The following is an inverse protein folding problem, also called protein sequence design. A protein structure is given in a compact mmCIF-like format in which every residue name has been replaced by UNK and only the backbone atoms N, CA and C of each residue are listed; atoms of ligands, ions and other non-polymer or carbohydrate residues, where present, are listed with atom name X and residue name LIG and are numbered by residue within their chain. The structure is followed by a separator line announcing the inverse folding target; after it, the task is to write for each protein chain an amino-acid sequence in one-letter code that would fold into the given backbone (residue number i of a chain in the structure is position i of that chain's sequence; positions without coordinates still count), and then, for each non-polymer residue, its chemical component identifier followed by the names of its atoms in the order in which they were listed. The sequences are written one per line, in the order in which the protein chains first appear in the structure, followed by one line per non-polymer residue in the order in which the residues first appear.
data_IF_947586726852
#
_entry.id   IF_947586726852
#
_cell.length_a   1.000
_cell.length_b   1.000
_cell.length_c   1.000
_cell.angle_alpha   90.00
_cell.angle_beta   90.00
_cell.angle_gamma   90.00
#
_symmetry.space_group_name_H-M   'P 1'
#
loop_
_entity.id
_entity.type
_entity.pdbx_description
1 polymer ?
#
# COMPACT_ATOMS: atom_id res chain seq x y z
N UNK A 1 46.80 56.88 -34.28
CA UNK A 1 46.88 55.75 -34.96
C UNK A 1 45.94 54.60 -34.03
N UNK A 2 45.26 54.14 -34.08
CA UNK A 2 43.61 54.13 -34.83
C UNK A 2 42.79 53.94 -33.56
N UNK A 3 41.89 54.71 -33.50
CA UNK A 3 40.46 54.12 -32.39
C UNK A 3 40.07 53.33 -33.06
N UNK A 4 39.72 52.13 -32.10
CA UNK A 4 39.13 50.99 -32.83
C UNK A 4 37.79 51.17 -33.35
N UNK A 5 37.26 50.70 -33.93
CA UNK A 5 35.81 50.82 -34.23
C UNK A 5 34.96 49.14 -33.85
N UNK A 6 34.67 49.73 -33.21
CA UNK A 6 33.54 49.04 -32.03
C UNK A 6 32.31 48.66 -32.88
N UNK A 7 31.07 47.30 -32.59
CA UNK A 7 30.10 47.61 -33.06
C UNK A 7 29.44 48.32 -32.49
N UNK A 8 28.02 48.79 -32.98
CA UNK A 8 26.99 49.43 -31.82
C UNK A 8 26.39 49.15 -30.76
N UNK A 9 26.51 47.65 -30.50
CA UNK A 9 26.40 47.04 -29.61
C UNK A 9 27.25 46.34 -28.54
N UNK A 10 28.67 46.67 -28.91
CA UNK A 10 29.97 46.56 -28.03
C UNK A 10 30.21 45.47 -28.17
N UNK A 11 30.14 44.64 -28.51
CA UNK A 11 30.10 42.75 -28.46
C UNK A 11 31.25 42.50 -29.46
N UNK A 12 31.90 43.18 -30.77
CA UNK A 12 32.52 42.91 -31.54
C UNK A 12 33.71 43.91 -31.56
N UNK A 13 34.90 44.29 -31.82
CA UNK A 13 35.97 44.79 -32.14
C UNK A 13 36.52 44.77 -33.82
N UNK A 14 36.24 45.78 -34.89
CA UNK A 14 37.03 45.84 -36.10
C UNK A 14 38.28 45.69 -35.94
N UNK A 15 39.36 44.88 -36.55
CA UNK A 15 40.69 44.85 -36.87
C UNK A 15 41.23 45.76 -37.98
N UNK A 16 40.46 46.02 -38.71
CA UNK A 16 40.92 46.39 -39.90
C UNK A 16 40.73 45.26 -41.49
N UNK A 17 40.42 43.98 -40.79
CA UNK A 17 40.17 43.31 -41.60
C UNK A 17 39.15 42.17 -41.39
N UNK A 18 38.71 41.75 -40.25
CA UNK A 18 37.51 41.41 -39.91
C UNK A 18 37.54 41.48 -38.54
N UNK A 19 35.95 41.09 -38.06
CA UNK A 19 35.27 41.31 -36.63
C UNK A 19 35.67 40.31 -35.98
N UNK A 20 35.98 40.89 -34.28
CA UNK A 20 36.49 39.69 -33.59
C UNK A 20 35.60 39.83 -32.34
N UNK A 21 35.40 39.13 -31.44
CA UNK A 21 34.93 39.38 -30.32
C UNK A 21 35.60 40.76 -29.25
N UNK A 22 34.70 41.49 -29.02
CA UNK A 22 35.41 41.93 -27.93
C UNK A 22 36.10 41.48 -26.34
N UNK A 23 36.84 41.61 -25.83
CA UNK A 23 37.50 40.90 -25.12
C UNK A 23 36.41 41.49 -23.69
N UNK A 24 36.15 40.97 -23.09
CA UNK A 24 34.99 41.19 -21.20
C UNK A 24 35.97 41.70 -20.48
N UNK A 25 35.19 43.21 -20.49
CA UNK A 25 35.67 43.99 -19.60
C UNK A 25 34.51 44.14 -17.63
N UNK A 26 35.37 43.52 -17.10
CA UNK A 26 35.08 43.52 -15.91
C UNK A 26 34.75 44.50 -15.07
N UNK A 27 33.42 45.23 -15.25
CA UNK A 27 32.59 46.23 -14.42
C UNK A 27 31.11 46.08 -14.50
N UNK A 28 30.57 45.54 -13.95
CA UNK A 28 29.10 46.23 -13.65
C UNK A 28 28.64 47.14 -12.97
N UNK A 29 27.97 47.76 -12.88
CA UNK A 29 26.44 47.88 -12.45
C UNK A 29 25.16 48.02 -13.22
N UNK A 30 24.16 46.85 -12.62
CA UNK A 30 22.75 47.25 -12.24
C UNK A 30 21.81 48.30 -12.64
N UNK A 31 20.61 48.04 -13.59
CA UNK A 31 19.47 48.16 -13.06
C UNK A 31 18.35 47.41 -14.21
N UNK A 32 17.68 47.05 -13.54
CA UNK A 32 16.09 46.85 -14.24
C UNK A 32 15.46 47.75 -14.46
N UNK A 33 14.01 47.39 -15.57
CA UNK A 33 13.08 46.25 -15.95
C UNK A 33 12.67 46.74 -17.94
N UNK A 34 11.96 45.73 -17.86
CA UNK A 34 11.02 45.96 -19.20
C UNK A 34 10.96 45.25 -20.14
N UNK A 35 10.81 44.22 -20.00
CA UNK A 35 10.65 43.01 -21.56
C UNK A 35 9.35 42.61 -21.76
N UNK A 36 9.01 43.03 -22.95
CA UNK A 36 7.50 42.25 -23.60
C UNK A 36 8.76 42.01 -25.54
N UNK A 37 8.83 41.02 -25.85
CA UNK A 37 8.11 40.83 -26.72
C UNK A 37 9.15 39.83 -28.15
N UNK A 38 8.71 38.07 -27.13
CA UNK A 38 9.06 37.22 -28.35
C UNK A 38 10.21 36.64 -29.11
N UNK A 39 10.23 35.14 -29.00
CA UNK A 39 10.70 34.15 -29.65
C UNK A 39 12.61 34.14 -29.83
N UNK A 40 12.85 32.50 -30.18
CA UNK A 40 12.19 31.46 -30.44
C UNK A 40 13.07 30.45 -29.42
N UNK A 41 12.68 29.44 -29.39
CA UNK A 41 12.90 27.72 -29.36
C UNK A 41 14.06 27.50 -28.67
N UNK A 42 14.00 26.13 -28.05
CA UNK A 42 14.05 25.08 -27.96
C UNK A 42 14.41 24.40 -26.25
N UNK A 43 15.14 22.86 -26.46
CA UNK A 43 14.59 22.28 -25.34
C UNK A 43 13.64 22.11 -24.30
N UNK A 44 12.59 21.36 -24.92
CA UNK A 44 12.24 19.61 -24.00
C UNK A 44 11.88 20.03 -22.48
N UNK A 45 10.43 20.47 -22.43
CA UNK A 45 10.02 20.35 -20.89
C UNK A 45 8.83 18.96 -21.47
N UNK A 46 9.46 18.37 -21.18
CA UNK A 46 8.85 16.70 -20.45
C UNK A 46 8.80 17.03 -19.30
N UNK A 47 7.23 17.50 -18.99
CA UNK A 47 6.69 17.71 -17.58
C UNK A 47 7.12 16.30 -17.04
N UNK A 48 8.07 15.74 -16.35
CA UNK A 48 8.25 14.99 -15.83
C UNK A 48 7.44 14.99 -14.25
N UNK A 49 6.17 14.55 -14.70
CA UNK A 49 5.00 14.47 -13.47
C UNK A 49 5.85 13.50 -12.47
N UNK A 50 6.81 13.59 -11.98
CA UNK A 50 7.25 12.93 -10.86
C UNK A 50 5.64 13.12 -9.40
N UNK A 51 5.33 12.17 -9.43
CA UNK A 51 4.38 12.37 -8.13
C UNK A 51 5.23 12.23 -7.27
N UNK A 52 5.65 13.55 -7.00
CA UNK A 52 6.26 14.02 -5.50
C UNK A 52 4.81 13.69 -4.58
N UNK A 53 4.50 12.79 -4.12
CA UNK A 53 3.94 12.87 -2.70
C UNK A 53 4.47 13.91 -2.00
N UNK A 54 4.27 15.06 -1.88
CA UNK A 54 4.63 15.96 -0.73
C UNK A 54 4.08 14.98 0.47
N UNK A 55 4.79 14.53 1.19
CA UNK A 55 4.23 13.78 2.33
C UNK A 55 4.32 14.93 3.42
N UNK A 56 3.25 15.40 4.00
CA UNK A 56 3.07 16.22 5.01
C UNK A 56 4.16 15.69 6.26
N UNK A 57 4.37 16.93 6.99
CA UNK A 57 5.26 17.01 8.27
C UNK A 57 4.56 16.05 9.23
N UNK A 58 3.33 15.35 8.64
CA UNK A 58 2.68 14.56 9.83
C UNK A 58 4.02 13.23 10.00
N UNK A 59 4.11 12.84 11.24
CA UNK A 59 4.84 11.76 11.17
C UNK A 59 4.55 10.33 11.08
N UNK A 60 3.39 10.32 11.11
CA UNK A 60 2.57 9.10 10.89
C UNK A 60 2.56 8.87 9.43
N UNK A 61 2.14 9.44 8.48
CA UNK A 61 1.85 10.21 7.37
C UNK A 61 3.50 9.36 6.19
N UNK A 62 4.56 10.29 7.27
CA UNK A 62 5.68 10.21 7.13
C UNK A 62 6.44 8.66 7.43
N UNK A 63 5.83 8.16 8.55
CA UNK A 63 6.27 6.77 8.77
C UNK A 63 5.88 5.74 8.06
N UNK A 64 4.36 6.04 7.08
CA UNK A 64 3.60 4.92 6.29
C UNK A 64 4.56 4.85 5.12
N UNK A 65 5.00 6.40 4.57
CA UNK A 65 5.47 6.48 3.38
C UNK A 65 7.46 5.63 3.44
N UNK A 66 7.47 5.56 4.91
CA UNK A 66 9.48 4.73 5.20
C UNK A 66 8.76 2.73 5.52
N UNK A 67 7.76 2.87 5.91
CA UNK A 67 7.15 1.42 5.68
C UNK A 67 7.09 0.61 4.15
N UNK A 68 6.24 1.83 3.43
CA UNK A 68 6.41 1.51 1.49
C UNK A 68 7.65 1.57 1.29
N UNK A 69 8.79 2.26 1.65
CA UNK A 69 10.33 2.42 0.97
C UNK A 69 10.55 0.62 0.95
N UNK A 70 10.98 0.79 2.41
CA UNK A 70 11.26 -0.65 2.89
C UNK A 70 11.27 -1.93 2.74
N UNK A 71 9.51 -1.70 1.94
CA UNK A 71 9.17 -3.13 1.31
C UNK A 71 9.75 -2.64 -0.31
N UNK A 72 10.07 -1.46 -1.10
CA UNK A 72 10.10 -1.74 -2.15
C UNK A 72 12.10 -2.26 -2.50
N UNK A 73 13.05 -1.82 -1.14
CA UNK A 73 13.98 -2.63 -1.22
C UNK A 73 14.22 -3.45 -0.57
N UNK A 74 13.39 -4.51 -0.53
CA UNK A 74 13.15 -5.92 -0.28
C UNK A 74 14.26 -6.17 1.34
N UNK A 75 14.20 -5.33 2.03
CA UNK A 75 15.38 -5.66 3.39
C UNK A 75 15.03 -6.21 4.28
N UNK A 76 13.51 -6.36 4.46
CA UNK A 76 12.85 -7.39 5.75
C UNK A 76 12.74 -8.51 5.75
N UNK A 77 14.16 -9.17 5.20
CA UNK A 77 14.48 -10.67 5.27
C UNK A 77 15.09 -10.57 6.43
N UNK A 78 14.09 -10.42 7.58
CA UNK A 78 14.76 -11.11 8.90
C UNK A 78 13.87 -12.05 9.55
N UNK A 79 14.24 -13.39 9.56
CA UNK A 79 14.62 -14.29 10.45
C UNK A 79 12.97 -15.15 10.58
N UNK A 80 12.65 -16.43 10.23
CA UNK A 80 11.45 -17.44 9.89
C UNK A 80 11.29 -17.51 11.24
N UNK A 81 9.89 -16.19 11.76
CA UNK A 81 9.99 -16.98 13.10
C UNK A 81 9.07 -18.01 13.05
N UNK A 82 8.31 -18.42 14.32
CA UNK A 82 7.67 -19.63 14.63
C UNK A 82 6.46 -19.93 13.94
N UNK A 83 5.88 -20.85 13.26
CA UNK A 83 4.87 -20.81 12.63
C UNK A 83 3.79 -20.02 13.52
N UNK A 84 3.26 -18.82 12.64
CA UNK A 84 2.24 -18.53 13.37
C UNK A 84 1.06 -19.90 13.85
N UNK A 85 0.68 -19.70 14.91
CA UNK A 85 -0.71 -20.90 15.85
C UNK A 85 -1.59 -20.84 14.67
N UNK A 86 -1.79 -22.53 13.51
CA UNK A 86 -2.74 -22.66 12.80
C UNK A 86 -3.72 -22.32 13.41
N UNK A 87 -4.87 -21.15 12.92
CA UNK A 87 -5.77 -20.47 12.96
C UNK A 87 -6.52 -21.74 13.32
N UNK A 88 -7.42 -22.45 14.59
CA UNK A 88 -8.25 -23.44 14.56
C UNK A 88 -9.67 -22.93 14.02
N UNK A 89 -9.88 -22.92 12.47
CA UNK A 89 -10.87 -22.33 12.15
C UNK A 89 -12.02 -22.98 12.78
N UNK A 90 -12.33 -22.83 13.95
CA UNK A 90 -13.16 -22.82 14.54
C UNK A 90 -14.27 -24.05 13.74
N UNK A 91 -14.37 -25.34 13.78
CA UNK A 91 -14.87 -26.43 12.98
C UNK A 91 -16.68 -25.80 12.72
N UNK A 92 -17.07 -24.79 11.98
CA UNK A 92 -18.71 -23.94 12.31
C UNK A 92 -19.31 -25.49 12.00
N UNK A 93 -20.24 -26.09 13.13
CA UNK A 93 -20.80 -26.87 12.85
C UNK A 93 -22.20 -26.35 11.79
N UNK A 94 -22.37 -26.95 10.83
CA UNK A 94 -23.33 -26.14 9.57
C UNK A 94 -24.86 -26.59 10.22
N UNK A 95 -25.84 -26.26 10.71
CA UNK A 95 -26.87 -26.11 10.92
C UNK A 95 -27.84 -27.15 9.87
N UNK A 96 -28.45 -27.88 10.14
CA UNK A 96 -29.36 -28.72 9.11
C UNK A 96 -30.70 -27.72 8.38
N UNK A 97 -30.66 -26.47 8.84
CA UNK A 97 -31.50 -25.80 7.84
C UNK A 97 -31.22 -24.36 8.35
N UNK A 98 -31.97 -23.70 7.10
CA UNK A 98 -31.87 -21.85 7.54
C UNK A 98 -33.55 -21.63 7.48
N UNK A 99 -33.72 -20.44 8.26
CA UNK A 99 -35.44 -19.64 8.04
C UNK A 99 -35.13 -18.91 7.15
N UNK A 100 -36.36 -18.24 6.46
CA UNK A 100 -36.51 -16.57 5.69
C UNK A 100 -36.25 -15.50 7.43
N UNK A 101 -35.58 -14.49 7.09
CA UNK A 101 -34.81 -13.80 7.81
C UNK A 101 -33.37 -14.29 8.30
N UNK A 102 -33.15 -15.67 8.63
CA UNK A 102 -31.77 -15.85 9.06
C UNK A 102 -30.41 -14.82 8.65
N UNK A 103 -29.70 -14.66 9.63
CA UNK A 103 -28.20 -14.21 9.08
C UNK A 103 -27.18 -15.54 8.81
N UNK A 104 -26.54 -14.98 7.35
CA UNK A 104 -25.20 -15.99 6.95
C UNK A 104 -24.49 -15.37 6.21
N UNK A 105 -23.33 -16.50 6.39
CA UNK A 105 -22.34 -16.13 5.64
C UNK A 105 -22.53 -16.14 4.04
N UNK A 106 -22.19 -15.90 3.45
CA UNK A 106 -22.25 -16.13 1.69
C UNK A 106 -20.77 -16.37 0.97
N UNK A 107 -20.23 -17.45 0.85
CA UNK A 107 -18.65 -17.14 0.06
C UNK A 107 -18.70 -16.79 -0.65
N UNK A 108 -18.07 -16.00 -1.17
CA UNK A 108 -18.09 -15.36 -2.70
C UNK A 108 -16.83 -15.68 -3.27
N UNK A 109 -17.47 -16.94 -4.51
CA UNK A 109 -16.10 -17.19 -5.43
C UNK A 109 -15.26 -16.01 -5.94
N UNK A 110 -15.68 -15.05 -6.42
CA UNK A 110 -14.90 -13.97 -7.18
C UNK A 110 -13.94 -12.93 -6.04
N UNK A 111 -15.01 -13.12 -4.72
CA UNK A 111 -13.96 -12.42 -3.89
C UNK A 111 -12.85 -13.43 -3.11
N UNK A 112 -13.15 -14.84 -2.98
CA UNK A 112 -12.54 -15.88 -2.17
C UNK A 112 -12.61 -15.41 -0.90
N UNK A 113 -13.83 -14.87 -0.49
CA UNK A 113 -14.01 -14.56 0.92
C UNK A 113 -15.45 -14.82 1.52
N UNK A 114 -15.78 -14.82 2.84
CA UNK A 114 -17.11 -14.93 3.67
C UNK A 114 -17.52 -13.19 3.40
N UNK A 115 -19.01 -13.81 3.19
CA UNK A 115 -19.29 -11.74 3.12
C UNK A 115 -20.59 -12.57 4.52
N UNK A 116 -20.72 -11.69 5.76
CA UNK A 116 -20.89 -12.00 7.16
C UNK A 116 -22.27 -11.11 6.91
N UNK A 117 -22.68 -10.44 5.85
CA UNK A 117 -24.25 -9.27 6.07
C UNK A 117 -25.44 -9.79 5.18
N UNK A 118 -25.14 -11.51 5.08
CA UNK A 118 -26.12 -11.47 3.87
C UNK A 118 -27.99 -11.97 4.60
N UNK A 119 -28.52 -12.07 3.93
CA UNK A 119 -29.88 -12.43 4.45
C UNK A 119 -30.49 -13.54 3.81
N UNK A 120 -31.38 -14.16 4.57
CA UNK A 120 -32.06 -15.13 3.26
C UNK A 120 -33.47 -15.11 3.20
N UNK A 121 -33.72 -14.55 1.89
CA UNK A 121 -34.70 -14.20 2.23
C UNK A 121 -36.07 -14.61 1.30
N UNK A 122 -35.90 -16.28 0.96
CA UNK A 122 -36.36 -17.61 0.27
C UNK A 122 -35.96 -18.45 0.48
N UNK A 123 -36.96 -19.79 0.59
CA UNK A 123 -35.89 -21.10 0.56
C UNK A 123 -37.14 -21.51 -0.65
N UNK A 124 -36.39 -21.96 -1.66
CA UNK A 124 -36.42 -22.77 -2.55
C UNK A 124 -37.46 -24.28 -2.42
N UNK A 125 -38.44 -24.31 -3.79
CA UNK A 125 -38.67 -25.55 -3.49
C UNK A 125 -38.15 -26.94 -3.52
N UNK A 126 -36.53 -26.97 -4.55
CA UNK A 126 -35.92 -27.95 -4.63
C UNK A 126 -34.50 -28.21 -2.89
N UNK A 127 -34.72 -27.01 -2.32
CA UNK A 127 -34.22 -26.91 -0.52
C UNK A 127 -32.94 -25.91 -0.86
N UNK A 128 -32.65 -25.18 -1.86
CA UNK A 128 -31.88 -24.11 -2.05
C UNK A 128 -32.23 -22.62 -1.50
N UNK A 129 -31.51 -22.08 -0.88
CA UNK A 129 -31.77 -20.79 -0.54
C UNK A 129 -31.49 -19.92 -1.30
N UNK A 130 -32.45 -18.81 -1.14
CA UNK A 130 -32.58 -17.18 -1.75
C UNK A 130 -31.95 -16.54 -0.82
N UNK A 131 -30.83 -15.70 -1.50
CA UNK A 131 -30.33 -14.96 -0.43
C UNK A 131 -29.72 -13.13 -0.72
N UNK A 132 -30.20 -12.39 -0.04
CA UNK A 132 -29.10 -11.35 -0.47
C UNK A 132 -28.40 -10.98 0.16
N UNK A 133 -27.51 -10.56 -0.65
CA UNK A 133 -25.69 -10.07 0.01
C UNK A 133 -25.31 -8.68 -0.72
N UNK A 134 -25.65 -7.80 0.65
CA UNK A 134 -25.27 -6.48 0.66
C UNK A 134 -24.05 -6.50 -0.06
N UNK A 135 -23.76 -5.29 -0.65
CA UNK A 135 -22.63 -4.92 -1.31
C UNK A 135 -22.32 -3.28 -0.89
N UNK A 136 -21.68 -2.81 -1.06
CA UNK A 136 -21.11 -1.20 -0.88
C UNK A 136 -22.28 -0.70 -1.77
N UNK A 137 -22.19 -0.41 -3.02
CA UNK A 137 -23.16 0.06 -4.01
C UNK A 137 -24.62 -0.72 -4.34
N UNK A 138 -24.94 -1.95 -4.24
CA UNK A 138 -25.89 -2.43 -4.41
C UNK A 138 -26.13 -3.70 -3.33
N UNK A 139 -27.38 -4.39 -3.41
CA UNK A 139 -27.75 -5.79 -3.21
C UNK A 139 -28.00 -6.72 -4.57
N UNK A 140 -27.05 -7.69 -4.03
CA UNK A 140 -27.04 -8.34 -5.36
C UNK A 140 -27.79 -10.14 -4.51
N UNK A 141 -29.24 -10.26 -5.39
CA UNK A 141 -29.13 -11.39 -4.87
C UNK A 141 -29.20 -12.87 -5.83
N UNK A 142 -28.36 -14.01 -4.72
CA UNK A 142 -28.36 -15.15 -4.91
C UNK A 142 -29.22 -16.15 -5.42
N UNK A 143 -29.60 -16.55 -6.08
CA UNK A 143 -31.52 -17.36 -6.12
C UNK A 143 -30.98 -18.28 -5.64
N UNK A 144 -29.82 -19.64 -5.73
CA UNK A 144 -29.74 -21.24 -5.26
C UNK A 144 -28.47 -20.98 -4.72
N UNK A 145 -28.27 -20.95 -3.56
CA UNK A 145 -27.06 -20.80 -2.58
C UNK A 145 -27.54 -22.44 -1.68
N UNK A 146 -26.68 -23.36 -1.19
CA UNK A 146 -26.52 -24.60 -0.48
C UNK A 146 -26.05 -24.58 0.81
N UNK A 147 -26.20 -25.15 2.21
CA UNK A 147 -25.18 -24.66 3.18
C UNK A 147 -23.91 -25.58 2.85
N UNK A 148 -22.91 -25.07 3.37
CA UNK A 148 -21.73 -25.84 3.40
C UNK A 148 -20.18 -25.04 3.09
N UNK A 149 -19.48 -25.55 2.77
CA UNK A 149 -18.32 -24.90 3.36
C UNK A 149 -17.33 -24.12 2.26
N UNK A 150 -17.68 -24.98 1.00
CA UNK A 150 -17.08 -24.64 -0.33
C UNK A 150 -18.21 -23.43 -1.28
N UNK A 151 -17.09 -22.69 -2.08
CA UNK A 151 -17.02 -21.47 -2.74
C UNK A 151 -18.81 -21.27 -3.60
N UNK A 152 -19.22 -20.41 -3.16
CA UNK A 152 -21.05 -19.95 -3.62
C UNK A 152 -21.71 -20.83 -2.52
N UNK A 153 -21.02 -21.41 -1.51
CA UNK A 153 -22.10 -21.69 0.10
C UNK A 153 -22.53 -20.68 0.76
N UNK A 154 -23.62 -21.06 1.52
CA UNK A 154 -24.16 -20.32 2.77
C UNK A 154 -23.47 -21.52 4.27
N UNK A 155 -22.98 -20.94 5.32
CA UNK A 155 -23.00 -21.16 6.68
C UNK A 155 -23.88 -20.23 7.69
N UNK A 156 -23.50 -20.21 8.85
CA UNK A 156 -23.98 -19.42 10.02
C UNK A 156 -23.28 -18.01 10.31
N UNK A 157 -24.07 -17.13 9.74
CA UNK A 157 -23.45 -15.93 10.46
C UNK A 157 -22.73 -16.15 11.89
N UNK A 158 -21.53 -16.08 12.04
CA UNK A 158 -20.73 -15.48 13.11
C UNK A 158 -22.07 -14.22 14.07
N UNK A 159 -21.98 -14.30 15.23
CA UNK A 159 -22.65 -13.28 15.94
C UNK A 159 -22.31 -11.74 15.46
N UNK A 160 -23.35 -11.10 15.39
CA UNK A 160 -23.33 -9.85 14.93
C UNK A 160 -21.88 -8.79 16.04
N UNK A 161 -21.03 -8.04 15.53
CA UNK A 161 -19.93 -7.48 16.66
C UNK A 161 -20.85 -6.33 16.81
N UNK A 162 -20.42 -6.68 18.70
CA UNK A 162 -21.55 -5.30 19.13
C UNK A 162 -19.95 -4.58 19.55
N UNK A 163 -20.79 -3.19 19.88
CA UNK A 163 -19.85 -2.32 20.65
C UNK A 163 -19.77 -3.28 22.14
N UNK A 164 -18.35 -3.51 23.01
CA UNK A 164 -17.81 -3.60 23.67
C UNK A 164 -16.86 -5.41 23.55
N UNK A 165 -17.41 -5.65 22.46
CA UNK A 165 -16.75 -6.93 22.15
C UNK A 165 -14.95 -6.74 22.41
N UNK A 166 -14.43 -7.84 23.14
CA UNK A 166 -13.40 -7.88 22.59
C UNK A 166 -12.61 -8.52 21.81
N UNK A 167 -11.40 -8.17 20.67
CA UNK A 167 -11.52 -8.97 19.76
C UNK A 167 -9.99 -8.36 19.03
N UNK A 168 -9.03 -9.26 18.24
CA UNK A 168 -7.97 -9.29 17.82
C UNK A 168 -8.06 -8.74 16.19
N UNK A 169 -7.26 -7.49 16.10
CA UNK A 169 -7.60 -6.69 15.08
C UNK A 169 -6.19 -6.93 13.96
N UNK A 170 -6.37 -6.96 12.66
CA UNK A 170 -5.30 -6.77 12.12
C UNK A 170 -4.98 -5.38 11.89
N UNK A 171 -3.87 -5.10 12.44
CA UNK A 171 -3.70 -3.23 12.38
C UNK A 171 -2.92 -2.94 11.26
N UNK A 172 -3.63 -1.99 10.62
CA UNK A 172 -3.75 -1.02 9.47
C UNK A 172 -3.60 -1.91 7.95
N UNK A 173 -4.04 -3.28 8.45
CA UNK A 173 -4.04 -4.34 7.39
C UNK A 173 -2.78 -4.76 6.94
N UNK A 174 -1.57 -4.38 8.07
CA UNK A 174 -0.12 -5.23 8.01
C UNK A 174 -0.02 -6.32 8.18
N UNK A 175 -1.11 -7.09 8.96
CA UNK A 175 -1.26 -8.65 8.46
C UNK A 175 -0.63 -8.96 10.37
N UNK A 176 -0.29 -8.20 10.99
CA UNK A 176 -0.17 -8.18 12.10
C UNK A 176 -1.40 -7.81 13.54
N UNK A 177 -1.66 -8.93 14.13
CA UNK A 177 -3.04 -8.62 14.86
C UNK A 177 -2.52 -8.35 15.98
N UNK A 178 -3.11 -6.99 16.43
CA UNK A 178 -3.51 -7.09 17.88
C UNK A 178 -4.91 -6.69 18.50
N UNK A 179 -4.63 -6.75 20.11
CA UNK A 179 -5.89 -7.05 20.92
C UNK A 179 -6.63 -5.70 21.24
N UNK A 180 -7.74 -5.71 21.00
CA UNK A 180 -8.51 -4.35 21.06
C UNK A 180 -10.04 -4.45 21.32
N UNK A 181 -10.61 -3.79 21.41
CA UNK A 181 -12.29 -3.59 21.58
C UNK A 181 -13.07 -2.42 20.82
N UNK A 182 -14.15 -3.00 19.99
CA UNK A 182 -14.82 -2.19 19.52
C UNK A 182 -15.84 -1.52 20.22
N UNK A 183 -15.09 0.03 19.92
CA UNK A 183 -15.98 0.97 20.64
C UNK A 183 -17.48 1.59 19.70
N UNK A 184 -17.37 1.73 18.70
CA UNK A 184 -18.19 1.64 17.75
C UNK A 184 -18.77 1.03 16.46
N UNK A 185 -20.11 0.69 15.76
CA UNK A 185 -20.04 0.45 14.41
C UNK A 185 -20.55 1.49 13.41
N UNK A 186 -20.09 2.25 12.58
CA UNK A 186 -20.65 2.94 11.83
C UNK A 186 -21.53 2.72 11.09
N UNK A 187 -22.64 3.68 10.44
CA UNK A 187 -23.72 3.54 9.90
C UNK A 187 -22.92 2.96 8.40
N UNK A 188 -21.67 2.25 7.24
CA UNK A 188 -21.55 1.39 6.32
C UNK A 188 -21.30 0.64 6.93
N UNK A 189 -20.81 0.05 8.05
CA UNK A 189 -20.52 -1.14 8.79
C UNK A 189 -19.36 -1.19 8.95
N UNK A 190 -18.43 -0.38 8.81
CA UNK A 190 -17.18 -0.58 9.39
C UNK A 190 -16.68 -0.13 10.97
N UNK A 191 -16.29 -0.21 11.71
CA UNK A 191 -15.94 -0.45 12.95
C UNK A 191 -14.92 0.49 13.57
N UNK A 192 -14.75 1.33 14.46
CA UNK A 192 -14.05 1.97 15.33
C UNK A 192 -13.36 0.96 16.74
N UNK A 193 -12.29 0.73 16.51
CA UNK A 193 -11.40 -0.13 17.05
C UNK A 193 -10.20 0.80 18.39
N UNK A 194 -10.38 0.62 19.68
CA UNK A 194 -9.42 1.28 20.64
C UNK A 194 -9.28 -0.26 20.56
N UNK A 195 -8.00 -0.17 20.63
CA UNK A 195 -6.50 -0.89 20.89
C UNK A 195 -6.21 -0.97 22.77
N UNK A 196 -5.70 -2.35 23.36
CA UNK A 196 -5.18 -1.86 24.40
C UNK A 196 -4.01 -1.09 24.67
N UNK A 197 -3.21 -0.37 23.43
CA UNK A 197 -1.86 -0.06 23.24
C UNK A 197 -2.48 1.33 23.47
N UNK A 198 -3.82 2.20 23.78
CA UNK A 198 -4.38 2.67 23.51
C UNK A 198 -4.27 3.84 21.57
N UNK A 199 -3.74 2.70 20.95
CA UNK A 199 -4.03 3.41 19.46
C UNK A 199 -5.92 3.16 19.17
N UNK A 200 -5.90 3.49 17.95
CA UNK A 200 -7.13 3.79 17.77
C UNK A 200 -7.78 3.91 16.53
N UNK A 201 -8.02 3.12 15.75
CA UNK A 201 -8.36 2.54 14.13
C UNK A 201 -9.87 2.79 13.98
N UNK A 202 -10.38 3.51 13.32
CA UNK A 202 -11.60 3.73 12.27
C UNK A 202 -11.84 3.02 10.90
N UNK A 203 -12.93 3.14 10.64
CA UNK A 203 -13.29 2.59 9.22
C UNK A 203 -12.61 1.12 9.19
N UNK A 204 -12.55 0.32 10.28
CA UNK A 204 -12.07 -1.19 10.14
C UNK A 204 -13.26 -2.07 9.48
N UNK A 205 -12.96 -2.74 8.26
CA UNK A 205 -13.50 -3.41 7.71
C UNK A 205 -13.70 -4.99 8.86
N UNK A 206 -14.60 -5.47 8.64
CA UNK A 206 -15.23 -6.76 9.63
C UNK A 206 -13.87 -7.73 9.31
N UNK A 207 -13.64 -7.95 8.01
CA UNK A 207 -12.49 -8.78 7.72
C UNK A 207 -10.99 -8.90 8.30
N UNK A 208 -10.97 -7.89 9.39
CA UNK A 208 -9.97 -7.25 9.62
C UNK A 208 -10.19 -7.57 11.33
N UNK A 209 -11.14 -8.31 11.73
CA UNK A 209 -11.49 -8.24 13.09
C UNK A 209 -11.73 -9.94 13.34
N UNK A 210 -10.79 -10.69 14.06
CA UNK A 210 -11.25 -11.93 14.38
C UNK A 210 -11.92 -11.82 16.18
N UNK A 211 -12.75 -12.33 16.55
CA UNK A 211 -12.80 -12.97 17.14
C UNK A 211 -12.26 -14.11 17.54
N UNK A 212 -11.06 -14.15 18.52
CA UNK A 212 -10.47 -15.73 19.06
C UNK A 212 -11.28 -15.41 20.49
N UNK A 213 -10.75 -16.48 20.89
CA UNK A 213 -11.06 -16.12 22.67
C UNK A 213 -9.86 -15.84 23.06
N UNK A 214 -9.38 -14.44 23.48
CA UNK A 214 -8.32 -13.93 24.03
C UNK A 214 -7.84 -14.56 25.15
N UNK A 215 -8.75 -15.21 26.12
CA UNK A 215 -8.33 -15.98 27.27
C UNK A 215 -7.59 -17.54 26.95
N UNK A 216 -7.65 -18.12 25.58
CA UNK A 216 -6.90 -19.06 25.39
C UNK A 216 -5.02 -19.13 25.22
N UNK A 217 -5.13 -20.07 26.00
CA UNK A 217 -3.46 -19.91 26.39
C UNK A 217 -2.58 -19.79 25.01
N UNK A 218 -3.00 -19.95 23.83
CA UNK A 218 -2.51 -20.42 22.75
C UNK A 218 -2.10 -18.64 22.20
N UNK A 219 -3.35 -18.24 22.49
CA UNK A 219 -3.32 -16.50 21.78
C UNK A 219 -2.67 -15.87 22.95
N UNK A 220 -2.52 -15.80 24.02
CA UNK A 220 -1.46 -15.35 25.19
C UNK A 220 -0.48 -15.57 25.11
N UNK A 221 -0.02 -16.72 24.13
CA UNK A 221 1.30 -16.89 24.76
C UNK A 221 1.77 -16.35 23.05
N UNK A 222 1.12 -16.14 22.31
CA UNK A 222 1.35 -15.48 20.62
C UNK A 222 1.28 -13.66 21.25
N UNK A 223 0.66 -13.15 21.67
CA UNK A 223 0.51 -11.43 22.27
C UNK A 223 1.74 -11.52 22.98
N UNK A 224 2.04 -12.45 24.05
CA UNK A 224 3.19 -12.21 24.56
C UNK A 224 4.48 -12.12 23.98
N UNK A 225 4.49 -12.88 23.28
CA UNK A 225 5.45 -13.25 22.50
C UNK A 225 5.59 -11.71 21.59
N UNK A 226 4.86 -11.53 20.61
CA UNK A 226 4.86 -10.11 19.92
C UNK A 226 4.58 -8.83 21.14
N UNK A 227 4.69 -8.93 22.13
CA UNK A 227 4.71 -7.57 22.95
C UNK A 227 5.97 -7.32 23.33
N UNK A 228 6.49 -8.50 23.71
CA UNK A 228 8.48 -8.57 24.06
C UNK A 228 8.89 -8.35 22.74
N UNK A 229 8.74 -8.62 21.61
CA UNK A 229 9.74 -8.35 20.48
C UNK A 229 9.26 -6.67 19.91
N UNK A 230 7.75 -6.48 20.37
CA UNK A 230 7.73 -4.90 20.22
C UNK A 230 8.58 -4.12 21.05
N UNK A 231 8.45 -4.64 22.44
CA UNK A 231 8.81 -3.30 23.65
C UNK A 231 10.95 -3.38 22.97
N UNK A 232 11.42 -4.96 22.63
CA UNK A 232 12.97 -4.96 22.29
C UNK A 232 13.28 -4.01 21.02
N UNK A 233 12.31 -3.60 19.91
CA UNK A 233 12.34 -2.81 19.02
C UNK A 233 11.97 -1.29 19.16
N UNK A 234 11.38 -1.33 20.31
CA UNK A 234 10.74 0.20 20.57
C UNK A 234 12.29 0.36 21.27
N UNK A 235 12.69 -0.41 22.33
CA UNK A 235 14.13 0.20 23.28
C UNK A 235 15.39 0.67 22.10
N UNK A 236 15.63 -0.43 21.17
CA UNK A 236 16.35 -0.15 20.48
C UNK A 236 16.44 1.79 19.52
N UNK A 237 15.05 1.76 19.46
CA UNK A 237 14.60 2.89 18.41
C UNK A 237 14.66 4.10 20.22
N UNK A 238 14.57 3.78 21.15
CA UNK A 238 14.26 5.06 22.00
C UNK A 238 15.76 5.33 22.30
N UNK A 239 17.02 4.57 22.15
CA UNK A 239 18.10 5.01 22.54
C UNK A 239 18.30 6.36 21.45
N UNK A 240 17.76 6.65 20.24
CA UNK A 240 17.78 7.49 19.57
C UNK A 240 16.91 9.24 20.19
N UNK A 241 15.86 8.75 20.55
CA UNK A 241 14.87 9.27 20.63
C UNK A 241 14.95 9.90 22.85
N UNK A 242 16.43 10.76 22.84
CA UNK A 242 16.41 11.07 24.29
C UNK A 242 15.36 11.59 25.51
N UNK A 243 14.43 12.60 24.37
CA UNK A 243 13.23 12.87 25.49
C UNK A 243 11.68 11.80 25.35
N UNK A 244 12.10 10.31 24.80
CA UNK A 244 10.83 9.77 24.93
C UNK A 244 9.80 10.42 24.36
N UNK A 245 9.95 11.25 22.62
CA UNK A 245 8.61 11.58 22.39
C UNK A 245 7.95 10.61 21.06
N UNK A 246 8.28 9.57 21.19
CA UNK A 246 7.36 8.57 20.70
C UNK A 246 8.43 9.10 18.84
N UNK A 247 9.18 9.75 18.26
CA UNK A 247 9.31 10.04 17.18
C UNK A 247 11.28 9.93 16.92
N UNK A 248 11.66 9.99 15.82
CA UNK A 248 12.67 10.12 15.53
C UNK A 248 12.89 10.46 14.16
N UNK A 249 14.10 11.38 13.66
CA UNK A 249 14.34 11.85 12.04
C UNK A 249 14.67 10.66 11.68
N UNK A 250 14.04 11.64 10.40
CA UNK A 250 14.60 10.62 8.85
C UNK A 250 16.00 9.99 8.86
N UNK A 251 16.59 11.34 9.36
CA UNK A 251 17.87 11.16 9.29
C UNK A 251 18.67 9.86 10.49
N UNK A 252 18.40 9.73 11.70
CA UNK A 252 18.99 8.85 12.52
C UNK A 252 18.07 7.70 11.98
N UNK A 253 17.01 7.77 11.45
CA UNK A 253 16.73 6.30 10.77
C UNK A 253 17.32 5.63 9.47
N UNK A 254 17.90 6.73 8.94
CA UNK A 254 18.84 6.49 7.87
C UNK A 254 19.78 6.02 7.88
N UNK A 255 20.67 6.52 9.51
CA UNK A 255 22.19 5.85 9.73
C UNK A 255 21.47 4.60 10.67
N UNK A 256 20.52 4.41 11.35
CA UNK A 256 20.19 2.90 11.33
C UNK A 256 20.19 1.79 10.03
N UNK A 257 19.65 2.37 9.10
CA UNK A 257 19.67 1.08 8.08
C UNK A 257 20.93 1.03 7.60
N UNK A 258 21.93 2.17 6.84
CA UNK A 258 22.93 2.50 6.93
C UNK A 258 24.21 1.62 7.71
N UNK A 259 24.12 2.06 8.87
CA UNK A 259 25.29 1.94 9.68
C UNK A 259 25.36 0.69 10.51
N UNK A 260 23.63 0.16 11.03
CA UNK A 260 23.10 -0.39 12.18
C UNK A 260 22.43 -1.55 11.81
N UNK A 261 22.96 -2.60 11.71
CA UNK A 261 22.20 -4.05 11.03
C UNK A 261 23.19 -5.29 10.78
N UNK A 262 22.25 -6.29 10.90
CA UNK A 262 23.51 -7.77 10.05
C UNK A 262 23.80 -7.90 8.45
N UNK A 263 22.65 -6.48 7.97
CA UNK A 263 22.88 -6.08 6.27
C UNK A 263 23.07 -4.64 6.26
N UNK A 264 23.36 -3.95 6.45
CA UNK A 264 23.69 -2.49 6.18
C UNK A 264 22.90 -2.28 4.12
N UNK A 265 22.06 -1.40 4.49
CA UNK A 265 21.59 -0.81 2.69
C UNK A 265 22.69 -0.32 2.27
N UNK A 266 22.78 0.11 1.08
CA UNK A 266 23.44 0.84 0.15
C UNK A 266 22.75 2.35 0.42
N UNK A 267 23.88 3.36 0.65
CA UNK A 267 23.48 4.46 0.65
C UNK A 267 23.04 5.68 -0.21
N UNK A 268 23.10 4.79 -1.13
CA UNK A 268 22.33 5.72 -2.51
C UNK A 268 20.51 5.10 -2.91
N UNK A 269 20.72 3.68 -2.34
CA UNK A 269 19.31 3.22 -2.70
C UNK A 269 18.88 3.31 -1.70
N UNK A 270 18.71 4.17 -0.29
CA UNK A 270 17.96 4.80 0.47
C UNK A 270 17.60 6.06 0.65
N UNK A 271 18.13 6.42 -0.22
CA UNK A 271 18.43 7.99 -0.26
C UNK A 271 17.41 8.44 -1.61
N UNK A 272 17.67 6.98 -2.53
CA UNK A 272 16.63 7.46 -3.99
C UNK A 272 15.43 7.18 -3.33
N UNK A 273 15.06 5.78 -2.86
CA UNK A 273 14.25 5.78 -2.17
C UNK A 273 13.13 7.15 -1.45
N UNK A 274 13.88 7.54 -0.48
CA UNK A 274 13.43 8.40 0.54
C UNK A 274 12.81 9.76 -0.05
N UNK A 275 14.16 9.97 -1.27
CA UNK A 275 13.17 10.90 -2.23
C UNK A 275 12.12 10.58 -3.29
N UNK A 276 12.04 9.45 -3.62
CA UNK A 276 11.22 9.21 -4.74
C UNK A 276 9.74 9.38 -3.80
N UNK A 277 9.71 8.94 -2.48
CA UNK A 277 8.63 9.16 -2.11
C UNK A 277 8.84 10.61 -1.25
N UNK A 278 9.47 11.55 -1.72
CA UNK A 278 8.84 12.84 -0.94
C UNK A 278 9.86 13.10 0.51
N UNK A 279 10.40 12.11 0.95
CA UNK A 279 11.33 12.20 2.62
C UNK A 279 12.09 13.00 2.72
N UNK A 280 12.17 14.04 3.34
CA UNK A 280 12.68 14.78 3.41
C UNK A 280 13.58 13.96 5.08
N UNK A 281 14.56 14.39 4.88
CA UNK A 281 15.83 13.60 6.14
C UNK A 281 15.78 14.91 7.34
N UNK A 282 14.31 15.73 7.28
CA UNK A 282 14.13 16.34 8.80
C UNK A 282 13.06 15.71 9.16
N UNK A 283 12.29 15.06 8.53
CA UNK A 283 11.15 14.64 8.68
C UNK A 283 10.71 13.40 9.54
N UNK A 284 10.26 13.61 11.10
CA UNK A 284 9.58 13.08 12.01
C UNK A 284 9.34 11.57 11.95
N UNK A 285 9.94 10.83 12.24
CA UNK A 285 9.13 9.16 12.06
C UNK A 285 8.65 8.58 13.22
N UNK A 286 7.10 7.99 13.07
CA UNK A 286 6.43 7.17 14.83
C UNK A 286 7.88 5.85 14.87
N UNK A 287 8.18 5.45 15.47
CA UNK A 287 9.06 4.74 15.80
C UNK A 287 8.04 3.16 15.94
N UNK A 288 7.03 3.89 16.89
CA UNK A 288 5.97 2.98 17.50
C UNK A 288 5.37 2.10 16.39
N UNK A 289 4.75 2.87 15.14
CA UNK A 289 3.82 2.76 14.66
C UNK A 289 4.69 1.75 13.33
N UNK A 290 6.18 2.06 12.99
CA UNK A 290 7.39 1.14 12.80
C UNK A 290 7.49 0.15 13.17
N UNK A 291 7.87 -0.06 14.61
CA UNK A 291 7.71 -1.28 14.97
C UNK A 291 7.25 -2.17 15.25
N UNK A 292 5.43 -1.66 15.75
CA UNK A 292 4.08 -2.60 15.04
C UNK A 292 4.01 -2.78 14.25
N UNK A 293 4.84 -2.56 12.74
CA UNK A 293 4.97 -2.77 11.22
C UNK A 293 5.59 -4.00 11.26
N UNK A 294 6.83 -4.08 12.10
CA UNK A 294 7.87 -4.95 12.01
C UNK A 294 7.83 -6.19 12.90
N UNK A 295 6.64 -5.85 14.29
CA UNK A 295 6.15 -7.76 14.64
C UNK A 295 5.18 -7.89 14.00
N UNK A 296 5.74 -9.39 14.09
CA UNK A 296 4.40 -10.19 12.97
C UNK A 296 4.70 -11.43 12.70
N UNK A 297 3.72 -12.61 12.47
CA UNK A 297 4.23 -13.94 12.28
C UNK A 297 4.69 -13.97 10.93
N UNK A 298 4.77 -12.58 10.35
CA UNK A 298 5.87 -12.06 9.12
C UNK A 298 6.08 -10.98 9.55
N UNK A 299 7.58 -10.54 9.17
CA UNK A 299 7.71 -9.19 9.67
C UNK A 299 6.83 -8.68 8.30
N UNK A 300 6.02 -7.64 8.43
CA UNK A 300 4.46 -7.33 7.97
C UNK A 300 4.92 -7.00 6.47
N UNK A 301 5.61 -7.62 5.50
CA UNK A 301 5.84 -7.68 3.86
C UNK A 301 4.59 -8.83 3.77
N UNK A 302 3.53 -8.54 3.29
CA UNK A 302 3.20 -9.57 2.42
C UNK A 302 3.72 -9.55 0.75
N UNK A 303 4.48 -10.37 0.54
CA UNK A 303 4.95 -10.51 -0.40
C UNK A 303 4.04 -10.53 -1.38
N UNK A 304 3.50 -9.71 -2.37
CA UNK A 304 2.10 -9.80 -2.83
C UNK A 304 2.87 -10.72 -3.93
N UNK A 305 2.45 -12.09 -4.20
CA UNK A 305 2.73 -12.63 -5.30
C UNK A 305 2.67 -12.36 -6.69
N UNK A 306 3.73 -12.36 -7.70
CA UNK A 306 4.06 -11.83 -8.48
C UNK A 306 2.95 -12.26 -9.80
N UNK A 307 2.16 -12.21 -10.24
CA UNK A 307 1.59 -13.14 -11.40
C UNK A 307 1.55 -12.89 -13.02
N UNK A 308 1.72 -13.94 -13.41
CA UNK A 308 2.04 -13.28 -14.81
C UNK A 308 0.56 -13.22 -15.45
N UNK A 309 0.42 -12.04 -15.96
CA UNK A 309 -0.95 -12.06 -17.12
C UNK A 309 -0.75 -11.43 -18.14
N UNK A 310 -1.72 -12.36 -18.93
CA UNK A 310 -1.51 -12.14 -20.83
C UNK A 310 -2.86 -11.88 -20.92
N UNK A 311 -3.23 -11.27 -22.18
CA UNK A 311 -4.38 -10.25 -22.68
C UNK A 311 -4.76 -9.51 -22.05
N UNK A 312 -3.83 -8.51 -21.20
CA UNK A 312 -3.99 -7.62 -20.22
C UNK A 312 -4.83 -6.11 -21.23
N UNK A 313 -6.05 -6.02 -20.08
CA UNK A 313 -6.75 -4.84 -20.15
C UNK A 313 -7.42 -4.24 -19.21
N UNK A 314 -7.29 -2.91 -18.49
CA UNK A 314 -7.78 -1.78 -17.62
C UNK A 314 -9.25 -1.42 -18.25
N UNK A 315 -10.26 -1.98 -17.59
CA UNK A 315 -11.18 -1.49 -17.40
C UNK A 315 -11.82 -1.02 -15.89
N UNK A 316 -12.27 -0.13 -15.55
CA UNK A 316 -12.97 0.87 -14.32
C UNK A 316 -11.46 0.93 -13.30
N UNK A 317 -10.37 0.93 -14.02
CA UNK A 317 -9.20 0.85 -12.79
C UNK A 317 -8.90 -0.15 -12.33
N UNK A 318 -9.14 -1.45 -12.65
CA UNK A 318 -8.97 -2.88 -12.66
C UNK A 318 -8.51 -3.43 -13.53
N UNK A 319 -7.44 -4.64 -13.62
CA UNK A 319 -6.59 -5.30 -14.32
C UNK A 319 -7.52 -6.37 -14.69
N UNK A 320 -8.13 -6.71 -15.83
CA UNK A 320 -8.31 -7.54 -16.39
C UNK A 320 -7.47 -8.63 -17.31
N UNK A 321 -7.57 -9.94 -16.95
CA UNK A 321 -6.76 -11.00 -17.66
C UNK A 321 -6.52 -12.39 -18.00
N UNK A 322 -5.69 -12.79 -18.58
CA UNK A 322 -5.40 -14.53 -18.03
C UNK A 322 -4.38 -14.58 -17.24
N UNK A 323 -4.35 -14.91 -16.32
CA UNK A 323 -3.22 -15.22 -15.04
C UNK A 323 -2.83 -16.66 -15.33
N UNK A 324 -1.53 -16.57 -15.04
CA UNK A 324 -1.18 -17.90 -15.34
C UNK A 324 -0.16 -18.13 -13.92
N UNK A 325 -0.96 -19.14 -13.57
CA UNK A 325 -0.53 -19.67 -11.63
C UNK A 325 -0.61 -18.78 -10.62
N UNK A 326 -1.78 -17.94 -10.68
CA UNK A 326 -2.46 -17.57 -9.39
C UNK A 326 -2.29 -18.50 -8.14
N UNK A 327 -1.93 -18.21 -7.22
CA UNK A 327 -1.44 -18.79 -5.82
C UNK A 327 -3.07 -19.14 -5.02
N UNK A 328 -3.83 -18.42 -5.33
CA UNK A 328 -5.47 -18.28 -4.96
C UNK A 328 -6.29 -18.62 -5.75
N UNK A 329 -6.16 -18.47 -6.86
CA UNK A 329 -7.11 -18.71 -8.36
C UNK A 329 -6.86 -19.79 -9.41
N UNK A 330 -5.42 -20.30 -9.47
CA UNK A 330 -4.85 -20.92 -10.60
C UNK A 330 -4.77 -20.32 -11.76
N UNK A 331 -5.16 -21.21 -12.85
CA UNK A 331 -4.85 -20.62 -14.22
C UNK A 331 -6.24 -20.45 -14.67
N UNK A 332 -6.48 -18.71 -15.29
CA UNK A 332 -7.67 -18.85 -15.67
C UNK A 332 -7.77 -17.16 -15.71
N UNK A 333 -8.96 -16.94 -16.86
CA UNK A 333 -9.47 -15.45 -16.37
C UNK A 333 -9.82 -14.86 -15.23
N UNK A 334 -9.08 -13.39 -14.69
CA UNK A 334 -8.86 -12.67 -13.51
C UNK A 334 -9.55 -11.35 -13.73
N UNK A 335 -10.01 -10.88 -12.99
CA UNK A 335 -10.45 -9.48 -12.59
C UNK A 335 -10.20 -8.90 -11.47
N UNK A 336 -8.85 -8.20 -10.98
CA UNK A 336 -8.41 -7.52 -9.96
C UNK A 336 -9.21 -6.84 -9.25
N UNK A 337 -8.59 -6.69 -8.11
CA UNK A 337 -9.04 -5.74 -6.78
C UNK A 337 -8.68 -4.05 -7.96
N UNK A 338 -9.14 -3.21 -7.38
CA UNK A 338 -8.48 -1.75 -7.63
C UNK A 338 -6.76 -1.64 -7.76
N UNK A 339 -6.59 -1.32 -9.07
CA UNK A 339 -5.10 -0.72 -8.82
C UNK A 339 -4.58 0.38 -8.30
N UNK A 340 -3.67 -0.19 -7.56
CA UNK A 340 -2.63 0.79 -6.41
C UNK A 340 -1.50 1.70 -7.22
N UNK A 341 -1.20 1.17 -8.16
CA UNK A 341 -0.10 1.49 -8.85
C UNK A 341 0.56 0.60 -10.21
N UNK A 342 0.87 1.52 -10.97
CA UNK A 342 1.66 0.34 -12.26
C UNK A 342 2.90 1.25 -12.55
N UNK A 343 4.11 0.08 -12.59
CA UNK A 343 5.28 0.55 -12.41
C UNK A 343 5.97 -0.12 -13.51
N UNK A 344 7.18 0.33 -14.61
CA UNK A 344 7.33 -0.41 -15.50
C UNK A 344 9.05 -0.76 -15.53
N UNK A 345 9.29 -1.92 -15.70
CA UNK A 345 10.69 -2.34 -15.62
C UNK A 345 11.53 -1.64 -17.10
N UNK A 346 13.25 -2.29 -16.71
CA UNK A 346 13.79 -1.76 -18.11
C UNK A 346 13.17 -2.44 -19.36
N UNK A 347 12.20 -3.45 -19.51
CA UNK A 347 12.42 -4.17 -20.08
C UNK A 347 10.81 -3.92 -20.65
N UNK A 348 10.17 -3.05 -20.12
CA UNK A 348 9.03 -2.29 -20.62
C UNK A 348 7.69 -3.56 -19.52
N UNK A 349 7.84 -4.79 -19.00
CA UNK A 349 6.98 -5.39 -18.21
C UNK A 349 6.77 -4.26 -17.64
N UNK A 350 4.82 -4.38 -17.43
CA UNK A 350 4.23 -3.41 -16.39
C UNK A 350 3.98 -4.13 -15.12
N UNK A 351 4.25 -3.82 -13.94
CA UNK A 351 4.16 -4.34 -12.49
C UNK A 351 2.86 -3.25 -12.13
N UNK A 352 1.83 -4.17 -12.16
CA UNK A 352 0.40 -3.53 -11.60
C UNK A 352 0.06 -3.78 -10.31
N UNK A 353 0.41 -3.57 -9.29
CA UNK A 353 0.00 -2.96 -8.23
C UNK A 353 -1.48 -3.42 -7.64
N UNK A 354 -1.93 -4.46 -7.38
CA UNK A 354 -3.41 -4.90 -6.55
C UNK A 354 -3.28 -4.84 -4.92
N UNK A 355 -4.85 -4.92 -4.30
CA UNK A 355 -4.39 -4.82 -2.76
C UNK A 355 -3.28 -5.77 -2.41
N UNK A 356 -3.88 -7.32 -3.42
CA UNK A 356 -2.85 -8.31 -2.57
C UNK A 356 -2.31 -9.07 -3.43
N UNK A 357 -1.90 -8.74 -4.70
CA UNK A 357 -1.11 -9.00 -5.92
C UNK A 357 -0.49 -8.35 -6.76
N UNK A 358 0.76 -8.56 -7.33
CA UNK A 358 1.55 -7.73 -7.99
C UNK A 358 1.38 -8.73 -9.73
N UNK A 359 0.59 -7.73 -10.24
CA UNK A 359 0.44 -8.45 -11.67
C UNK A 359 1.57 -8.16 -13.11
N UNK A 360 2.34 -9.15 -13.29
CA UNK A 360 3.45 -8.70 -14.28
C UNK A 360 2.58 -8.95 -15.60
N UNK A 361 2.61 -7.71 -16.11
CA UNK A 361 2.03 -7.97 -17.95
C UNK A 361 3.15 -7.65 -18.56
N UNK A 362 3.94 -8.70 -19.51
CA UNK A 362 4.90 -8.36 -20.81
C UNK A 362 4.35 -7.39 -21.15
N UNK A 363 5.23 -6.52 -22.52
CA UNK A 363 5.07 -5.84 -22.97
C UNK A 363 4.11 -6.13 -24.26
N UNK A 364 4.09 -7.45 -24.62
CA UNK A 364 3.26 -7.92 -25.44
C UNK A 364 1.72 -8.67 -24.77
N UNK A 365 1.65 -8.91 -23.23
CA UNK A 365 0.87 -9.24 -22.59
C UNK A 365 -0.48 -8.67 -22.70
N UNK A 366 -0.49 -7.44 -23.17
CA UNK A 366 -1.09 -6.05 -23.63
C UNK A 366 -2.61 -6.43 -24.50
N UNK A 367 -3.67 -6.79 -24.19
CA UNK A 367 -4.75 -6.77 -25.21
C UNK A 367 -4.96 -5.54 -25.45
N UNK A 368 -5.11 -4.52 -24.93
CA UNK A 368 -4.91 -2.85 -24.97
C UNK A 368 -3.81 -2.09 -24.37
N UNK A 369 -2.74 -1.56 -24.61
CA UNK A 369 -1.90 -0.82 -23.49
C UNK A 369 -2.56 -0.02 -22.76
N UNK A 370 -2.35 0.50 -21.65
CA UNK A 370 -2.67 1.56 -21.20
C UNK A 370 -1.65 2.67 -21.63
N UNK A 371 -2.32 4.38 -21.18
CA UNK A 371 -1.84 5.03 -22.31
C UNK A 371 -0.58 5.48 -21.67
N UNK A 372 0.26 4.85 -20.53
CA UNK A 372 1.50 5.44 -20.23
C UNK A 372 2.87 4.17 -20.30
N UNK A 373 2.06 3.44 -21.27
CA UNK A 373 2.62 2.22 -21.55
C UNK A 373 4.31 2.92 -22.57
N UNK A 374 5.47 2.72 -22.04
CA UNK A 374 6.44 2.67 -22.51
C UNK A 374 6.90 2.26 -24.15
N UNK A 375 6.19 1.34 -24.49
CA UNK A 375 5.85 1.28 -26.41
C UNK A 375 5.02 1.96 -27.31
N UNK A 376 4.09 2.99 -26.55
CA UNK A 376 3.06 3.79 -26.57
C UNK A 376 4.09 5.42 -27.68
N UNK A 377 5.20 5.62 -27.28
CA UNK A 377 5.87 6.23 -27.92
C UNK A 377 7.05 5.54 -29.33
#
# INVERSE_FOLDING_TARGET
MADGTYSPDGKFMWTGTEWIPAPPTDSAPQKQPHETTLNLQDSVMSGDIVHNTVVNNDASTVTSAVIEALKQLGVLDLKSPPPAPALHVEDIELPPSFQIGDHVEYHSPTNARWLNRCTVVAINPDGTYRVEVPKNTAVETKPAVVIGTSPGTIRPAKPPLSSGDKVLVDWKNYGTFYPGKISKENEDHTFLILFDDGDVEDQVEWGRICRMNIDSNEVQDFLQQQSSELDELIQAFETFDSEKTGTISARNYYDILTQMGDAPLSENEVLEEFSSLGISMDAEINYHELAKSLVGPEGALQIKPEVVIRDAEIQDGRLCGHAYAHPKLGEGPIRSSSIASITFDERATAHVETKNTVYAVGPTGWKVKPENHPFNN
#
